data_IF_932769357710
#
_entry.id   IF_932769357710
#
_cell.length_a   1.000
_cell.length_b   1.000
_cell.length_c   1.000
_cell.angle_alpha   90.00
_cell.angle_beta   90.00
_cell.angle_gamma   90.00
#
_symmetry.space_group_name_H-M   'P 1'
#
loop_
_entity.id
_entity.type
_entity.pdbx_description
1 polymer ?
#
# COMPACT_ATOMS: atom_id res chain seq x y z
N UNK A 1 55.60 -9.38 -39.16
CA UNK A 1 54.25 -10.18 -39.86
C UNK A 1 53.43 -9.10 -39.19
N UNK A 2 53.13 -8.41 -40.13
CA UNK A 2 51.53 -8.04 -41.27
C UNK A 2 50.10 -8.30 -40.34
N UNK A 3 49.77 -6.90 -39.30
CA UNK A 3 48.54 -7.62 -38.80
C UNK A 3 47.68 -6.98 -39.82
N UNK A 4 46.19 -6.92 -40.52
CA UNK A 4 45.64 -6.57 -41.03
C UNK A 4 44.23 -5.54 -40.75
N UNK A 5 43.96 -4.54 -40.46
CA UNK A 5 43.37 -3.82 -39.70
C UNK A 5 41.68 -4.07 -40.19
N UNK A 6 40.65 -4.96 -39.82
CA UNK A 6 39.34 -4.91 -40.59
C UNK A 6 38.60 -3.69 -40.31
N UNK A 7 38.33 -2.56 -41.35
CA UNK A 7 37.50 -1.72 -41.38
C UNK A 7 35.81 -2.35 -42.17
N UNK A 8 35.24 -2.45 -40.93
CA UNK A 8 33.59 -2.67 -40.81
C UNK A 8 33.32 -1.30 -41.09
N UNK A 9 32.98 -0.74 -42.63
CA UNK A 9 32.19 0.47 -42.90
C UNK A 9 30.87 0.88 -42.28
N UNK A 10 30.87 1.69 -41.69
CA UNK A 10 29.26 1.98 -41.72
C UNK A 10 29.02 3.09 -42.09
N UNK A 11 28.13 2.05 -43.20
CA UNK A 11 27.04 2.77 -44.25
C UNK A 11 26.05 1.81 -45.16
N UNK A 12 25.01 2.25 -43.80
CA UNK A 12 23.83 1.09 -44.29
C UNK A 12 22.95 1.48 -42.80
N UNK A 13 23.27 2.33 -42.26
CA UNK A 13 22.20 3.16 -40.83
C UNK A 13 21.45 4.50 -41.48
N UNK A 14 21.55 4.72 -42.19
CA UNK A 14 21.52 6.61 -42.60
C UNK A 14 20.47 6.38 -44.24
N UNK A 15 19.62 5.47 -44.41
CA UNK A 15 18.97 6.13 -45.36
C UNK A 15 17.23 5.25 -45.34
N UNK A 16 16.97 5.09 -43.85
CA UNK A 16 15.41 4.75 -43.51
C UNK A 16 14.73 5.65 -42.49
N UNK A 17 15.46 6.71 -42.33
CA UNK A 17 14.79 7.54 -41.10
C UNK A 17 14.16 9.10 -42.00
N UNK A 18 14.62 9.00 -43.34
CA UNK A 18 13.90 10.74 -44.14
C UNK A 18 12.11 10.30 -44.57
N UNK A 19 11.16 10.30 -44.14
CA UNK A 19 10.22 10.80 -44.92
C UNK A 19 9.10 9.73 -44.45
N UNK A 20 9.03 9.45 -43.02
CA UNK A 20 7.34 9.19 -42.29
C UNK A 20 7.23 10.45 -41.65
N UNK A 21 6.44 11.51 -41.58
CA UNK A 21 5.90 12.89 -40.67
C UNK A 21 5.18 11.77 -39.59
N UNK A 22 5.29 11.71 -38.61
CA UNK A 22 4.49 11.00 -37.75
C UNK A 22 4.15 12.14 -37.03
N UNK A 23 2.68 12.26 -36.90
CA UNK A 23 1.97 13.15 -36.53
C UNK A 23 1.78 13.35 -35.36
N UNK A 24 2.51 14.77 -34.75
CA UNK A 24 2.84 15.13 -33.51
C UNK A 24 1.74 14.80 -32.25
N UNK A 25 0.42 14.55 -32.34
CA UNK A 25 0.13 14.32 -31.89
C UNK A 25 0.02 12.94 -31.50
N UNK A 26 0.24 11.69 -32.10
CA UNK A 26 0.62 10.21 -32.31
C UNK A 26 1.77 9.95 -31.40
N UNK A 27 2.79 11.13 -31.88
CA UNK A 27 4.29 10.95 -30.83
C UNK A 27 4.11 11.56 -29.52
N UNK A 28 2.88 12.69 -29.16
CA UNK A 28 3.07 13.07 -27.79
C UNK A 28 2.07 11.77 -27.09
N UNK A 29 0.99 11.46 -28.00
CA UNK A 29 0.26 10.00 -27.17
C UNK A 29 1.22 8.73 -26.72
N UNK A 30 1.89 8.56 -27.92
CA UNK A 30 2.98 7.56 -27.18
C UNK A 30 4.10 7.93 -26.51
N UNK A 31 4.30 9.11 -26.10
CA UNK A 31 5.56 9.46 -25.28
C UNK A 31 4.41 9.51 -24.03
N UNK A 32 3.44 9.93 -23.56
CA UNK A 32 2.38 10.27 -22.88
C UNK A 32 2.38 8.74 -21.74
N UNK A 33 1.87 7.44 -23.42
CA UNK A 33 1.86 5.96 -22.84
C UNK A 33 3.12 5.57 -22.16
N UNK A 34 3.85 5.52 -23.22
CA UNK A 34 5.39 5.61 -22.63
C UNK A 34 5.82 5.89 -21.24
N UNK A 35 5.54 7.34 -20.75
CA UNK A 35 5.98 7.80 -19.07
C UNK A 35 4.28 7.10 -18.56
N UNK A 36 3.14 6.83 -19.14
CA UNK A 36 2.30 6.07 -18.03
C UNK A 36 2.62 4.63 -17.58
N UNK A 37 3.41 3.71 -18.46
CA UNK A 37 3.74 2.50 -18.62
C UNK A 37 5.41 2.88 -17.75
N UNK A 38 6.42 3.81 -18.14
CA UNK A 38 7.00 3.92 -16.53
C UNK A 38 7.04 4.53 -15.53
N UNK A 39 5.40 5.03 -15.03
CA UNK A 39 5.23 4.72 -13.70
C UNK A 39 4.90 3.76 -13.40
N UNK A 40 4.51 2.67 -14.22
CA UNK A 40 3.80 1.51 -13.76
C UNK A 40 5.12 0.10 -13.54
N UNK A 41 6.40 1.27 -13.50
CA UNK A 41 7.76 0.43 -12.92
C UNK A 41 7.52 0.17 -11.49
N UNK A 42 7.35 -1.48 -11.11
CA UNK A 42 6.60 -1.67 -10.05
C UNK A 42 7.95 -1.56 -9.43
N UNK A 43 8.66 -0.57 -8.65
CA UNK A 43 9.43 -0.48 -7.67
C UNK A 43 8.84 -1.69 -6.70
N UNK A 44 9.74 -2.90 -6.67
CA UNK A 44 10.21 -3.78 -6.39
C UNK A 44 10.02 -2.94 -4.59
N UNK A 45 9.63 -3.91 -3.74
CA UNK A 45 9.93 -2.98 -2.38
C UNK A 45 11.18 -3.62 -1.85
N UNK A 46 12.14 -2.07 -2.05
CA UNK A 46 13.60 -2.21 -2.19
C UNK A 46 14.41 -0.95 -2.76
N UNK A 47 13.54 -0.57 -3.71
CA UNK A 47 13.68 0.84 -4.16
C UNK A 47 13.49 1.92 -3.21
N UNK A 48 14.60 2.59 -2.21
CA UNK A 48 14.30 3.54 -1.25
C UNK A 48 14.17 5.05 -2.04
N UNK A 49 12.91 5.28 -1.38
CA UNK A 49 12.81 6.77 -2.05
C UNK A 49 13.55 7.74 -2.10
N UNK A 50 13.97 8.60 -2.68
CA UNK A 50 15.13 9.74 -2.77
C UNK A 50 14.84 10.61 -1.00
N UNK A 51 13.93 10.70 -0.83
CA UNK A 51 13.77 11.28 0.51
C UNK A 51 13.48 10.18 1.60
N UNK A 52 13.70 9.08 1.56
CA UNK A 52 13.10 7.86 2.75
C UNK A 52 13.59 8.97 3.93
N UNK A 53 14.68 9.36 3.91
CA UNK A 53 15.32 10.06 5.40
C UNK A 53 14.06 10.78 5.83
N UNK A 54 12.87 11.26 5.38
CA UNK A 54 11.74 12.39 5.77
C UNK A 54 10.88 11.33 5.96
N UNK A 55 10.80 10.49 5.87
CA UNK A 55 9.15 8.94 6.61
C UNK A 55 9.33 8.35 7.52
N UNK A 56 8.38 9.02 8.58
CA UNK A 56 8.82 8.46 9.73
C UNK A 56 8.02 7.39 10.27
N UNK A 57 6.71 7.14 9.53
CA UNK A 57 5.83 5.97 9.26
C UNK A 57 6.78 4.62 8.74
N UNK A 58 8.06 4.90 8.40
CA UNK A 58 8.36 3.68 7.04
C UNK A 58 7.99 2.58 7.72
N UNK A 59 7.42 1.13 8.09
CA UNK A 59 6.80 0.64 8.58
C UNK A 59 5.55 0.42 7.12
N UNK A 60 5.12 1.40 7.67
CA UNK A 60 3.57 1.69 7.00
C UNK A 60 3.69 1.93 5.77
N UNK A 61 4.78 2.83 5.34
CA UNK A 61 4.78 3.18 3.40
C UNK A 61 5.47 1.61 2.91
N UNK A 62 6.55 1.65 3.95
CA UNK A 62 7.22 -0.08 2.69
C UNK A 62 6.07 -0.87 2.98
N UNK A 63 5.06 -1.00 3.64
CA UNK A 63 4.16 -2.35 3.60
C UNK A 63 3.11 -2.01 2.82
N UNK A 64 2.46 -0.66 2.73
CA UNK A 64 1.83 -0.13 1.58
C UNK A 64 2.04 0.04 0.45
N UNK A 65 3.85 -0.48 0.01
CA UNK A 65 4.48 -0.25 -1.38
C UNK A 65 4.45 -1.61 -1.63
N UNK A 66 4.92 -2.67 -0.75
CA UNK A 66 4.79 -3.59 -1.02
C UNK A 66 3.40 -4.29 -1.58
N UNK A 67 2.65 -4.06 -0.83
CA UNK A 67 1.33 -4.71 -0.98
C UNK A 67 0.44 -3.67 -2.87
N UNK A 68 1.23 -2.72 -3.48
CA UNK A 68 1.10 -2.03 -4.88
C UNK A 68 -0.11 -0.85 -4.26
N UNK A 69 -0.22 -0.41 -2.89
CA UNK A 69 -1.60 0.95 -2.48
C UNK A 69 -0.49 1.91 -3.40
N UNK A 70 1.12 1.95 -2.77
CA UNK A 70 1.74 3.24 -2.68
C UNK A 70 2.83 3.22 -3.88
N UNK A 71 2.52 4.40 -4.68
CA UNK A 71 4.04 4.27 -5.72
C UNK A 71 4.34 5.48 -5.33
N UNK A 72 5.55 5.69 -5.99
CA UNK A 72 6.25 7.25 -5.71
C UNK A 72 6.02 8.07 -6.94
N UNK A 73 6.41 9.42 -6.89
CA UNK A 73 5.93 10.34 -7.71
C UNK A 73 7.65 9.81 -9.08
N UNK A 74 7.10 10.41 -10.14
CA UNK A 74 8.07 10.40 -10.93
C UNK A 74 9.74 10.80 -10.96
N UNK A 75 9.76 12.03 -10.21
CA UNK A 75 10.93 11.91 -9.47
C UNK A 75 11.74 10.76 -8.72
N UNK A 76 11.39 10.31 -8.25
CA UNK A 76 11.94 8.85 -7.04
C UNK A 76 11.67 9.33 -5.80
N UNK A 77 10.86 10.89 -5.58
CA UNK A 77 10.04 11.14 -4.29
C UNK A 77 8.96 10.39 -3.76
N UNK A 78 8.67 10.11 -2.30
CA UNK A 78 7.15 9.94 -1.94
C UNK A 78 6.71 11.23 -1.49
N UNK A 79 7.52 12.16 -0.79
CA UNK A 79 6.88 13.55 -0.43
C UNK A 79 6.18 13.48 0.86
N UNK A 80 6.92 12.69 1.64
CA UNK A 80 5.34 12.06 2.93
C UNK A 80 5.26 13.27 4.01
N UNK A 81 5.82 14.93 3.90
CA UNK A 81 5.26 16.18 4.34
C UNK A 81 3.82 16.44 3.36
N UNK A 82 3.97 16.52 2.51
CA UNK A 82 3.23 16.68 1.49
C UNK A 82 1.51 16.74 2.19
N UNK A 83 0.80 17.50 1.93
CA UNK A 83 -0.45 16.72 2.24
C UNK A 83 -1.42 15.88 0.80
N UNK A 84 -2.03 14.80 1.69
CA UNK A 84 -2.57 13.98 0.98
C UNK A 84 -4.13 14.47 -0.18
N UNK A 85 -4.11 14.27 -1.68
CA UNK A 85 -5.04 14.87 -2.35
C UNK A 85 -6.56 13.72 -2.20
N UNK A 86 -7.36 14.24 -1.96
CA UNK A 86 -8.43 13.10 -2.11
C UNK A 86 -8.88 12.57 -3.20
N UNK A 87 -8.53 12.64 -4.34
CA UNK A 87 -7.85 11.91 -5.33
C UNK A 87 -7.02 11.03 -5.33
N UNK A 88 -6.11 11.39 -4.28
CA UNK A 88 -4.88 9.86 -4.22
C UNK A 88 -5.12 9.13 -3.08
N UNK A 89 -6.02 9.63 -1.65
CA UNK A 89 -6.55 8.98 -1.28
C UNK A 89 -7.13 7.76 -1.30
N UNK A 90 -7.96 8.40 -2.36
CA UNK A 90 -9.06 7.14 -2.66
C UNK A 90 -8.55 6.22 -3.58
N UNK A 91 -7.67 6.93 -4.43
CA UNK A 91 -6.64 5.60 -5.22
C UNK A 91 -6.24 4.36 -4.23
N UNK A 92 -5.41 4.99 -3.14
CA UNK A 92 -4.71 4.13 -2.12
C UNK A 92 -5.88 2.73 -1.92
N UNK A 93 -7.28 3.36 -1.49
CA UNK A 93 -8.45 2.53 -0.87
C UNK A 93 -8.69 1.76 -1.69
N UNK A 94 -9.22 2.39 -2.83
CA UNK A 94 -9.73 1.72 -4.02
C UNK A 94 -8.35 0.40 -4.56
N UNK A 95 -7.24 0.51 -5.01
CA UNK A 95 -6.24 -0.55 -4.71
C UNK A 95 -5.86 -1.24 -3.89
N UNK A 96 -5.96 -1.02 -2.59
CA UNK A 96 -5.96 -1.77 -1.65
C UNK A 96 -7.16 -2.70 -1.29
N UNK A 97 -8.52 -2.38 -1.38
CA UNK A 97 -9.52 -3.15 -1.48
C UNK A 97 -9.84 -3.85 -2.79
N UNK A 98 -8.78 -3.85 -3.42
CA UNK A 98 -8.93 -4.64 -5.02
C UNK A 98 -7.70 -5.67 -4.70
N UNK A 99 -7.08 -5.65 -3.90
CA UNK A 99 -6.19 -6.61 -3.35
C UNK A 99 -4.56 -6.13 -4.12
N UNK A 100 -4.49 -4.76 -4.00
CA UNK A 100 -3.05 -4.11 -4.61
C UNK A 100 -3.04 -4.66 -5.87
N UNK A 101 -4.16 -4.27 -6.75
CA UNK A 101 -4.84 -4.41 -8.22
C UNK A 101 -5.21 -3.05 -8.80
N UNK A 102 -5.05 -2.39 -9.83
CA UNK A 102 -5.71 -1.44 -10.44
C UNK A 102 -7.33 -1.81 -10.88
N UNK A 103 -8.43 -0.90 -10.51
CA UNK A 103 -9.73 -1.91 -10.74
C UNK A 103 -9.80 -1.65 -12.22
N UNK A 104 -10.74 -2.47 -12.83
CA UNK A 104 -10.94 -2.79 -13.92
C UNK A 104 -12.56 -1.69 -14.23
N UNK A 105 -12.49 -0.37 -14.09
CA UNK A 105 -13.14 0.54 -14.28
C UNK A 105 -13.94 0.81 -15.62
N UNK A 106 -15.23 0.71 -16.02
CA UNK A 106 -15.88 1.14 -17.45
C UNK A 106 -15.75 2.82 -17.00
N UNK A 107 -15.28 3.62 -17.81
CA UNK A 107 -15.28 5.33 -17.78
C UNK A 107 -16.30 5.55 -19.02
N UNK A 108 -17.36 4.77 -19.65
CA UNK A 108 -18.54 4.89 -20.68
C UNK A 108 -19.75 5.38 -19.94
N UNK A 109 -19.93 5.46 -18.45
CA UNK A 109 -20.80 5.69 -18.03
C UNK A 109 -20.94 7.28 -17.74
N UNK A 110 -22.16 7.99 -17.73
CA UNK A 110 -21.94 9.47 -16.66
C UNK A 110 -20.94 9.78 -15.75
N UNK A 111 -20.03 10.47 -15.61
CA UNK A 111 -19.23 10.92 -14.23
C UNK A 111 -20.60 11.20 -12.95
N UNK A 112 -19.99 10.64 -12.02
CA UNK A 112 -20.68 10.72 -10.67
C UNK A 112 -20.74 12.22 -10.08
N UNK A 113 -19.71 12.73 -10.96
CA UNK A 113 -19.06 14.58 -10.23
C UNK A 113 -18.60 15.27 -11.38
N UNK A 114 -19.04 16.77 -11.10
CA UNK A 114 -19.13 17.05 -12.62
C UNK A 114 -17.39 17.99 -12.72
N UNK A 115 -16.53 17.93 -11.28
CA UNK A 115 -15.37 17.86 -11.52
C UNK A 115 -14.21 17.31 -11.75
N UNK A 116 -14.42 15.99 -12.13
CA UNK A 116 -13.13 15.53 -12.08
C UNK A 116 -13.26 15.16 -13.60
N UNK A 117 -13.93 14.44 -14.07
CA UNK A 117 -13.88 13.97 -16.04
C UNK A 117 -13.36 15.54 -16.81
N UNK A 118 -12.13 15.15 -17.31
CA UNK A 118 -11.86 17.10 -18.53
C UNK A 118 -10.75 17.87 -17.30
N UNK A 119 -10.96 17.59 -16.66
CA UNK A 119 -9.70 18.31 -15.44
C UNK A 119 -8.31 17.60 -15.42
N UNK A 120 -7.58 17.96 -14.48
CA UNK A 120 -6.33 17.23 -14.34
C UNK A 120 -6.64 15.99 -13.24
N UNK A 121 -7.77 16.06 -12.61
CA UNK A 121 -7.72 14.92 -12.18
C UNK A 121 -8.57 13.72 -12.94
N UNK A 122 -8.63 13.77 -13.98
CA UNK A 122 -9.25 12.78 -15.08
C UNK A 122 -9.04 11.30 -14.70
N UNK A 123 -7.77 11.32 -14.71
CA UNK A 123 -6.94 10.06 -13.74
C UNK A 123 -7.62 9.30 -12.78
N UNK A 124 -8.34 10.15 -11.77
CA UNK A 124 -8.50 9.10 -10.78
C UNK A 124 -10.45 8.98 -10.65
N UNK A 125 -10.84 9.41 -11.77
CA UNK A 125 -12.32 8.85 -11.97
C UNK A 125 -12.46 7.49 -11.93
N UNK A 126 -12.05 6.70 -12.41
CA UNK A 126 -12.25 5.15 -11.88
C UNK A 126 -11.97 4.92 -10.52
N UNK A 127 -11.23 5.07 -9.88
CA UNK A 127 -11.49 4.85 -8.32
C UNK A 127 -12.03 5.70 -7.82
N UNK A 128 -12.59 7.15 -8.07
CA UNK A 128 -13.80 7.85 -7.12
C UNK A 128 -15.01 6.88 -7.97
N UNK A 129 -15.30 6.57 -8.87
CA UNK A 129 -16.43 6.06 -9.41
C UNK A 129 -16.69 4.48 -8.95
N UNK A 130 -15.81 3.84 -8.36
CA UNK A 130 -15.76 2.46 -8.08
C UNK A 130 -15.76 2.74 -6.39
N UNK A 131 -15.04 3.53 -5.42
CA UNK A 131 -15.21 4.22 -4.13
C UNK A 131 -16.92 4.21 -4.04
N UNK A 132 -17.19 5.39 -4.69
CA UNK A 132 -18.68 5.82 -4.83
C UNK A 132 -19.86 4.77 -4.82
N UNK A 133 -19.71 3.87 -5.76
CA UNK A 133 -20.42 3.11 -5.61
C UNK A 133 -20.37 1.95 -4.56
N UNK A 134 -19.42 1.75 -4.33
CA UNK A 134 -19.17 0.60 -2.90
C UNK A 134 -19.85 1.92 -1.58
N UNK A 135 -20.40 2.93 -1.66
CA UNK A 135 -20.79 3.92 -0.16
C UNK A 135 -19.43 4.36 0.54
N UNK A 136 -18.14 3.97 -0.09
CA UNK A 136 -16.79 4.61 0.82
C UNK A 136 -16.90 5.81 0.74
N UNK A 137 -17.15 6.87 -0.48
CA UNK A 137 -16.73 8.14 -0.61
C UNK A 137 -18.50 8.50 -0.92
N UNK A 138 -17.82 10.17 -0.91
CA UNK A 138 -19.09 10.77 -1.25
C UNK A 138 -18.91 11.97 -1.74
N UNK A 139 -19.51 12.69 -2.40
CA UNK A 139 -19.04 13.88 -2.86
C UNK A 139 -19.32 15.30 -1.69
N UNK A 140 -18.63 16.38 -1.90
CA UNK A 140 -18.60 17.69 -1.10
C UNK A 140 -19.81 18.96 -1.09
N UNK A 141 -21.15 18.19 -2.20
CA UNK A 141 -22.01 19.20 -2.58
C UNK A 141 -21.91 19.32 -3.91
N UNK A 142 -23.14 19.81 -4.20
CA UNK A 142 -23.32 20.33 -5.68
C UNK A 142 -23.05 19.59 -7.05
N UNK A 143 -22.97 18.71 -6.21
CA UNK A 143 -22.57 17.47 -7.63
C UNK A 143 -20.61 17.45 -7.93
N UNK A 144 -20.25 17.41 -6.89
CA UNK A 144 -18.67 17.91 -7.14
C UNK A 144 -18.01 16.72 -5.88
N UNK A 145 -16.96 16.33 -6.29
CA UNK A 145 -15.79 15.61 -5.57
C UNK A 145 -14.84 16.63 -4.82
N UNK A 146 -14.52 17.56 -5.52
CA UNK A 146 -13.30 17.99 -4.84
C UNK A 146 -12.05 17.46 -5.17
N UNK A 147 -11.47 16.77 -6.41
CA UNK A 147 -10.32 15.93 -6.15
C UNK A 147 -8.99 16.12 -5.70
N UNK A 148 -8.66 17.41 -5.55
CA UNK A 148 -7.45 18.40 -5.38
C UNK A 148 -7.70 18.88 -3.64
N UNK A 149 -8.75 18.56 -3.33
CA UNK A 149 -8.90 19.21 -1.55
C UNK A 149 -7.82 18.26 -0.47
N UNK A 150 -7.34 19.04 -0.14
CA UNK A 150 -7.02 18.23 1.10
C UNK A 150 -8.02 16.96 2.54
N UNK A 151 -7.38 16.18 2.88
CA UNK A 151 -8.15 15.15 3.22
C UNK A 151 -7.70 15.55 4.94
N UNK A 152 -8.60 15.29 5.87
CA UNK A 152 -8.48 15.39 7.06
C UNK A 152 -8.35 13.98 7.89
N UNK A 153 -8.14 13.73 8.70
CA UNK A 153 -7.54 12.17 9.80
C UNK A 153 -9.21 11.74 9.51
N UNK A 154 -10.26 13.05 10.06
CA UNK A 154 -11.52 12.16 10.40
C UNK A 154 -12.51 12.03 8.99
N UNK A 155 -11.91 12.56 7.99
CA UNK A 155 -12.55 12.29 6.57
C UNK A 155 -11.32 10.57 6.42
N UNK A 156 -10.52 10.72 6.27
CA UNK A 156 -9.59 9.32 5.70
C UNK A 156 -10.75 7.80 6.73
N UNK A 157 -10.29 8.72 7.55
CA UNK A 157 -11.08 7.33 9.21
C UNK A 157 -13.12 6.90 8.59
N UNK A 158 -13.45 7.85 8.78
CA UNK A 158 -14.83 7.45 7.58
C UNK A 158 -14.35 6.39 6.56
N UNK A 159 -13.79 7.07 5.61
CA UNK A 159 -13.84 6.20 4.51
C UNK A 159 -13.22 4.71 4.74
N UNK A 160 -12.25 4.65 6.06
CA UNK A 160 -11.23 3.28 6.24
C UNK A 160 -12.56 2.30 7.01
N UNK A 161 -13.24 3.17 8.05
CA UNK A 161 -14.54 2.49 8.70
C UNK A 161 -15.29 1.74 7.61
N UNK A 162 -15.80 2.33 6.19
CA UNK A 162 -17.05 2.15 5.35
C UNK A 162 -16.38 1.27 4.97
N UNK A 163 -15.00 1.40 4.53
CA UNK A 163 -14.30 0.12 4.34
C UNK A 163 -13.95 -1.21 4.71
N UNK A 164 -14.20 -1.05 6.34
CA UNK A 164 -14.43 -2.05 6.83
C UNK A 164 -15.58 -2.98 7.39
N UNK A 165 -16.46 -1.97 6.77
CA UNK A 165 -17.78 -2.65 6.41
C UNK A 165 -19.10 -1.96 7.42
N UNK A 166 -18.40 -0.78 8.16
CA UNK A 166 -19.38 -0.20 9.18
C UNK A 166 -20.10 1.07 8.29
N UNK A 167 -21.68 0.74 8.46
CA UNK A 167 -22.55 1.31 7.55
C UNK A 167 -22.59 3.01 8.51
N UNK A 168 -22.86 3.64 7.21
CA UNK A 168 -22.08 5.12 7.86
C UNK A 168 -23.60 5.58 8.47
N UNK A 169 -24.80 5.57 8.38
CA UNK A 169 -25.98 5.73 8.54
C UNK A 169 -26.27 4.66 10.24
N UNK A 170 -26.17 3.45 10.22
CA UNK A 170 -26.39 3.02 11.47
C UNK A 170 -25.30 3.57 12.39
N UNK A 171 -24.29 3.56 12.11
CA UNK A 171 -23.06 4.15 12.67
C UNK A 171 -22.84 5.59 13.07
N UNK A 172 -23.59 6.47 13.04
CA UNK A 172 -24.29 7.68 12.85
C UNK A 172 -23.06 8.72 12.02
N UNK A 173 -21.85 8.47 10.60
CA UNK A 173 -21.42 8.85 10.22
C UNK A 173 -21.97 10.20 8.94
N UNK A 174 -23.22 10.32 9.58
CA UNK A 174 -24.03 11.81 9.21
C UNK A 174 -23.92 12.47 9.66
N UNK A 175 -24.48 13.62 9.44
CA UNK A 175 -25.10 14.78 10.33
C UNK A 175 -24.17 15.21 10.36
N UNK A 176 -24.71 16.16 11.89
CA UNK A 176 -23.67 17.20 13.09
C UNK A 176 -22.59 16.26 13.57
N UNK A 177 -22.62 15.06 14.14
CA UNK A 177 -21.81 14.90 14.89
C UNK A 177 -20.85 13.43 14.21
N UNK A 178 -20.76 13.50 12.63
CA UNK A 178 -20.37 12.78 12.28
C UNK A 178 -19.18 12.56 12.49
N UNK A 179 -17.94 13.51 12.57
CA UNK A 179 -16.71 13.28 13.43
C UNK A 179 -16.33 12.77 14.55
N UNK A 180 -17.26 12.81 15.74
CA UNK A 180 -17.60 12.49 16.58
C UNK A 180 -17.55 10.93 16.70
N UNK A 181 -18.59 10.88 16.16
CA UNK A 181 -18.39 9.21 15.97
C UNK A 181 -17.80 8.55 15.63
N UNK A 182 -17.21 9.17 14.04
CA UNK A 182 -15.95 8.29 13.46
C UNK A 182 -15.01 8.91 14.08
N UNK A 183 -14.32 9.40 15.09
CA UNK A 183 -12.81 9.65 15.74
C UNK A 183 -13.27 8.47 17.02
N UNK A 184 -14.31 8.70 17.31
CA UNK A 184 -14.55 7.16 18.84
C UNK A 184 -14.18 6.27 17.97
N UNK A 185 -14.59 5.66 16.59
CA UNK A 185 -14.81 4.29 16.69
C UNK A 185 -13.10 4.31 16.27
N UNK A 186 -12.42 5.39 15.15
CA UNK A 186 -11.46 5.23 14.69
C UNK A 186 -10.21 4.80 15.72
N UNK A 187 -10.59 5.49 16.76
CA UNK A 187 -9.79 5.21 18.16
C UNK A 187 -10.33 3.61 18.64
N UNK A 188 -11.36 3.04 18.80
CA UNK A 188 -11.70 1.83 18.90
C UNK A 188 -10.85 0.36 18.19
N UNK A 189 -11.12 0.96 16.95
CA UNK A 189 -10.35 -0.27 15.98
C UNK A 189 -9.01 0.18 15.18
N UNK A 190 -8.29 1.51 16.41
CA UNK A 190 -6.82 1.53 16.09
C UNK A 190 -6.28 1.93 14.72
N UNK A 191 -7.05 2.69 13.94
CA UNK A 191 -7.03 3.22 12.70
C UNK A 191 -5.54 4.58 13.30
N UNK A 192 -5.53 5.60 14.46
CA UNK A 192 -4.74 5.92 14.81
C UNK A 192 -3.57 5.53 15.59
N UNK A 193 -3.75 4.20 16.08
CA UNK A 193 -2.09 3.48 16.15
C UNK A 193 -1.07 3.95 15.72
N UNK A 194 0.14 4.70 16.68
CA UNK A 194 1.50 5.01 15.85
C UNK A 194 1.29 6.37 15.66
N UNK A 195 0.13 7.41 16.11
CA UNK A 195 0.13 8.34 15.61
C UNK A 195 -0.59 9.31 16.86
N UNK A 196 0.29 9.31 17.79
CA UNK A 196 -0.05 9.97 19.04
C UNK A 196 -0.53 11.21 18.90
N UNK A 197 -1.47 12.11 19.24
CA UNK A 197 -1.48 13.48 18.97
C UNK A 197 -1.90 13.87 17.65
N UNK A 198 -2.53 13.22 16.70
CA UNK A 198 -2.71 13.34 15.57
C UNK A 198 -3.72 14.38 15.90
N UNK A 199 -3.92 15.63 14.69
CA UNK A 199 -4.89 16.48 15.08
C UNK A 199 -5.95 16.06 13.70
N UNK A 200 -7.45 15.36 14.30
CA UNK A 200 -7.92 14.81 13.31
C UNK A 200 -8.79 15.83 12.49
N UNK A 201 -8.51 17.49 12.69
CA UNK A 201 -9.24 17.95 12.21
C UNK A 201 -8.07 18.84 10.41
N UNK A 202 -7.39 18.70 10.99
CA UNK A 202 -5.92 19.12 9.95
C UNK A 202 -5.72 18.30 8.65
N UNK A 203 -5.32 18.71 7.91
CA UNK A 203 -4.66 18.39 6.27
C UNK A 203 -3.50 17.29 7.01
N UNK A 204 -4.15 15.92 6.16
CA UNK A 204 -3.48 14.55 6.24
C UNK A 204 -2.11 14.90 5.74
N UNK A 205 -0.39 14.88 6.34
CA UNK A 205 0.74 14.11 5.18
C UNK A 205 0.45 12.94 4.33
N UNK A 206 0.73 12.95 3.66
CA UNK A 206 0.71 11.45 2.88
C UNK A 206 1.44 10.26 3.68
N UNK A 207 2.20 10.49 4.55
CA UNK A 207 2.92 9.74 5.55
C UNK A 207 2.22 9.20 6.85
N UNK A 208 1.50 10.22 7.64
CA UNK A 208 0.29 10.07 7.79
C UNK A 208 -0.89 9.42 7.43
N UNK A 209 -0.95 9.25 6.05
CA UNK A 209 -2.64 8.71 5.72
C UNK A 209 -1.87 7.61 5.39
N UNK A 210 -0.42 6.74 5.46
CA UNK A 210 0.02 5.65 5.10
C UNK A 210 -0.04 4.91 5.96
N UNK A 211 0.49 5.33 7.11
CA UNK A 211 -0.11 4.65 8.58
C UNK A 211 -1.57 4.29 8.60
N UNK A 212 -2.00 5.36 8.83
CA UNK A 212 -3.57 4.92 8.69
C UNK A 212 -4.37 3.98 7.48
N UNK A 213 -4.12 3.81 6.49
CA UNK A 213 -4.24 2.98 6.17
C UNK A 213 -3.56 1.26 5.91
N UNK A 214 -2.26 1.20 6.83
CA UNK A 214 -1.72 0.49 6.87
C UNK A 214 -2.16 -0.64 8.42
N UNK A 215 -2.69 0.53 9.55
CA UNK A 215 -3.68 -0.10 10.69
C UNK A 215 -5.11 -0.23 9.98
N UNK A 216 -5.58 0.09 9.16
CA UNK A 216 -7.01 -0.29 8.77
C UNK A 216 -6.89 -1.72 7.80
N UNK A 217 -5.75 -2.11 6.99
CA UNK A 217 -5.12 -3.58 6.96
C UNK A 217 -5.09 -4.44 7.63
N UNK A 218 -5.01 -3.69 8.78
CA UNK A 218 -5.06 -5.12 10.24
C UNK A 218 -6.00 -5.23 10.90
N UNK A 219 -6.85 -4.04 10.95
CA UNK A 219 -8.53 -4.34 11.35
C UNK A 219 -9.17 -5.11 10.70
N UNK A 220 -10.12 -5.34 11.75
CA UNK A 220 -11.03 -6.97 11.51
C UNK A 220 -12.26 -6.18 10.94
N UNK A 221 -12.45 -6.62 9.68
CA UNK A 221 -13.80 -6.18 9.27
C UNK A 221 -14.99 -6.73 10.24
N UNK A 222 -16.11 -5.97 9.83
CA UNK A 222 -16.81 -5.98 10.38
C UNK A 222 -18.43 -6.16 9.40
N UNK A 223 -19.75 -6.58 10.52
CA UNK A 223 -20.85 -7.07 9.07
C UNK A 223 -21.97 -6.48 10.25
N UNK A 224 -23.15 -6.67 9.62
CA UNK A 224 -24.61 -6.70 10.89
C UNK A 224 -25.08 -7.67 10.81
N UNK A 225 -26.09 -8.06 12.13
CA UNK A 225 -27.05 -9.02 11.88
C UNK A 225 -28.11 -8.41 12.45
N UNK A 226 -29.41 -9.09 11.42
CA UNK A 226 -30.60 -8.36 12.06
C UNK A 226 -31.54 -9.33 12.76
N UNK A 227 -32.23 -9.49 14.19
CA UNK A 227 -33.03 -10.30 14.51
C UNK A 227 -34.50 -9.57 14.78
N UNK A 228 -35.28 -10.03 14.78
CA UNK A 228 -36.34 -9.82 15.05
C UNK A 228 -36.67 -10.11 16.83
N UNK A 229 -36.70 -9.62 17.75
CA UNK A 229 -37.29 -9.41 19.08
C UNK A 229 -38.58 -9.05 19.62
N UNK A 230 -39.27 -9.77 20.51
CA UNK A 230 -40.17 -9.37 21.21
C UNK A 230 -40.42 -8.30 22.36
N UNK A 231 -40.85 -7.15 21.82
CA UNK A 231 -40.63 -6.19 23.10
C UNK A 231 -42.05 -5.76 23.19
N UNK A 232 -42.57 -5.83 24.94
CA UNK A 232 -43.61 -5.57 25.02
C UNK A 232 -45.18 -5.85 23.66
N UNK A 233 -44.87 -7.21 23.26
CA UNK A 233 -45.52 -7.74 22.62
C UNK A 233 -45.50 -7.60 21.05
N UNK A 234 -44.79 -6.59 20.74
CA UNK A 234 -44.70 -5.92 19.49
C UNK A 234 -42.85 -6.73 18.83
N UNK A 235 -43.12 -7.28 17.69
CA UNK A 235 -41.90 -7.73 17.25
C UNK A 235 -41.22 -6.02 16.67
N UNK A 236 -39.87 -6.09 17.22
CA UNK A 236 -39.13 -4.73 17.19
C UNK A 236 -37.79 -5.44 15.84
N UNK A 237 -37.28 -5.01 14.97
CA UNK A 237 -36.08 -5.52 14.52
C UNK A 237 -34.80 -4.60 15.17
N UNK A 238 -33.74 -5.41 15.90
CA UNK A 238 -32.73 -5.30 16.39
C UNK A 238 -31.66 -5.17 15.54
N UNK A 239 -30.61 -4.28 15.28
CA UNK A 239 -29.78 -4.26 14.67
C UNK A 239 -27.94 -4.76 15.77
N UNK A 240 -27.28 -5.32 14.90
CA UNK A 240 -25.94 -5.64 15.66
C UNK A 240 -24.98 -5.93 15.15
N UNK A 241 -23.72 -5.36 15.70
CA UNK A 241 -22.79 -5.16 14.86
C UNK A 241 -22.03 -5.86 15.49
N UNK A 242 -21.24 -7.59 14.02
CA UNK A 242 -20.48 -8.44 14.23
C UNK A 242 -19.36 -8.55 13.54
N UNK A 243 -18.41 -8.78 14.72
CA UNK A 243 -17.00 -8.64 14.20
C UNK A 243 -16.69 -9.90 13.43
N UNK A 244 -15.81 -9.87 11.88
CA UNK A 244 -15.55 -10.72 11.10
C UNK A 244 -14.40 -11.51 12.01
N UNK A 245 -14.30 -12.95 11.30
CA UNK A 245 -12.88 -13.51 11.87
C UNK A 245 -11.76 -12.81 10.86
N UNK A 246 -12.00 -12.22 9.64
CA UNK A 246 -10.79 -11.95 9.02
C UNK A 246 -10.60 -10.29 8.91
N UNK A 247 -9.44 -9.69 8.99
CA UNK A 247 -8.50 -8.49 8.95
C UNK A 247 -9.15 -8.17 6.95
N UNK A 248 -8.90 -7.16 7.23
CA UNK A 248 -9.24 -6.40 5.69
C UNK A 248 -7.66 -6.85 4.79
N UNK A 249 -6.54 -7.20 5.20
CA UNK A 249 -5.79 -7.82 4.94
C UNK A 249 -6.09 -9.18 4.17
N UNK A 250 -6.44 -10.06 5.39
CA UNK A 250 -6.66 -11.01 4.82
C UNK A 250 -7.52 -11.56 3.60
N UNK A 251 -8.89 -10.56 3.90
CA UNK A 251 -10.11 -10.56 3.10
C UNK A 251 -9.96 -10.78 1.70
N UNK A 252 -8.79 -9.14 1.47
CA UNK A 252 -8.05 -8.60 0.22
C UNK A 252 -7.26 -9.26 -0.58
N UNK A 253 -5.96 -9.48 0.47
CA UNK A 253 -4.83 -9.65 -0.23
C UNK A 253 -4.37 -11.38 0.01
N UNK A 254 -5.36 -12.15 0.65
CA UNK A 254 -5.07 -12.86 1.30
C UNK A 254 -3.70 -13.46 2.07
N UNK A 255 -3.78 -12.18 2.86
CA UNK A 255 -2.63 -11.77 3.62
C UNK A 255 -2.25 -11.92 4.91
N UNK A 256 -1.16 -12.65 5.19
CA UNK A 256 -0.73 -12.97 6.75
C UNK A 256 0.58 -11.95 7.09
N UNK A 257 0.84 -11.34 8.41
CA UNK A 257 1.82 -10.93 8.86
C UNK A 257 2.47 -12.01 10.06
N UNK A 258 3.57 -11.80 9.93
CA UNK A 258 4.59 -12.64 10.56
C UNK A 258 5.67 -11.55 11.34
N UNK A 259 5.96 -11.52 12.60
CA UNK A 259 6.79 -10.43 13.12
C UNK A 259 8.05 -11.45 13.83
N UNK A 260 9.20 -11.24 13.72
CA UNK A 260 10.67 -12.57 13.99
C UNK A 260 11.52 -11.76 13.76
N UNK A 261 13.02 -12.29 13.78
CA UNK A 261 14.17 -12.29 13.51
C UNK A 261 14.71 -12.90 12.21
N UNK A 262 14.89 -11.64 11.27
CA UNK A 262 15.29 -12.80 9.93
C UNK A 262 16.24 -13.39 10.46
N UNK A 263 16.11 -14.36 10.16
CA UNK A 263 17.77 -15.73 10.93
C UNK A 263 18.51 -16.08 9.85
N UNK A 264 18.21 -16.58 8.62
CA UNK A 264 18.02 -17.07 7.50
C UNK A 264 18.10 -16.64 6.27
N UNK A 265 18.98 -16.70 5.18
CA UNK A 265 18.56 -16.87 3.57
C UNK A 265 19.41 -17.75 2.88
N UNK A 266 18.48 -18.20 1.62
CA UNK A 266 19.19 -18.97 0.45
C UNK A 266 18.43 -18.39 -0.93
N UNK A 267 19.38 -18.13 -1.70
CA UNK A 267 19.61 -17.80 -3.12
C UNK A 267 19.55 -18.83 -4.08
N UNK A 268 18.15 -19.20 -4.61
CA UNK A 268 18.44 -20.13 -6.41
C UNK A 268 18.58 -19.05 -7.50
N UNK A 269 20.12 -19.64 -7.88
CA UNK A 269 20.17 -18.75 -9.04
C UNK A 269 19.43 -19.07 -10.17
N UNK A 270 19.07 -20.56 -10.64
CA UNK A 270 18.19 -20.36 -11.45
C UNK A 270 16.46 -19.94 -11.49
N UNK A 271 16.33 -19.59 -10.58
CA UNK A 271 14.75 -18.94 -10.41
C UNK A 271 15.12 -17.41 -10.34
N UNK A 272 16.28 -16.81 -9.66
CA UNK A 272 16.40 -15.34 -9.46
C UNK A 272 15.79 -15.07 -8.62
N UNK A 273 15.48 -16.44 -7.17
CA UNK A 273 14.68 -15.96 -6.09
C UNK A 273 15.20 -16.32 -4.44
N UNK A 274 14.76 -15.04 -3.92
CA UNK A 274 15.51 -15.54 -2.68
C UNK A 274 14.62 -16.42 -1.31
N UNK A 275 15.04 -17.10 -0.54
CA UNK A 275 14.05 -17.51 0.08
C UNK A 275 14.69 -17.03 1.82
N UNK A 276 14.24 -16.52 2.61
CA UNK A 276 14.07 -16.28 3.62
C UNK A 276 13.38 -17.03 5.18
N UNK A 277 13.98 -16.71 6.22
CA UNK A 277 13.41 -17.71 7.36
C UNK A 277 13.17 -16.70 8.32
N UNK A 278 12.31 -16.67 9.10
CA UNK A 278 11.61 -15.23 9.71
C UNK A 278 11.26 -16.29 11.24
N UNK A 279 12.23 -16.53 12.16
CA UNK A 279 12.17 -16.93 13.51
C UNK A 279 11.02 -16.02 14.65
N UNK A 280 10.18 -16.31 14.81
CA UNK A 280 9.19 -15.82 15.80
C UNK A 280 9.67 -16.52 17.64
N UNK A 281 9.93 -17.89 17.60
CA UNK A 281 10.51 -18.42 18.44
C UNK A 281 11.35 -19.97 18.40
N UNK A 282 11.56 -19.74 19.41
CA UNK A 282 12.66 -21.75 19.34
C UNK A 282 11.97 -22.66 18.28
N UNK A 283 10.17 -22.64 18.51
CA UNK A 283 10.26 -23.79 17.70
C UNK A 283 9.24 -23.17 16.42
N UNK A 284 8.89 -22.03 16.52
CA UNK A 284 8.18 -21.19 15.02
C UNK A 284 8.86 -20.01 14.50
N UNK A 285 9.26 -20.88 13.03
CA UNK A 285 9.06 -20.37 12.11
C UNK A 285 8.65 -20.21 10.47
N UNK A 286 8.36 -19.26 10.29
CA UNK A 286 7.85 -18.86 8.99
C UNK A 286 8.69 -18.93 8.00
N UNK A 287 8.69 -19.51 6.57
CA UNK A 287 9.80 -19.17 5.21
C UNK A 287 8.92 -18.88 4.13
N UNK A 288 9.36 -17.74 3.93
CA UNK A 288 9.11 -16.79 2.64
C UNK A 288 10.29 -16.50 1.67
N UNK A 289 9.50 -16.47 0.21
CA UNK A 289 10.38 -16.29 -0.71
C UNK A 289 10.20 -14.89 -1.49
N UNK A 290 10.84 -14.31 -2.37
CA UNK A 290 10.76 -13.06 -2.86
C UNK A 290 11.82 -13.13 -3.87
N UNK A 291 11.74 -12.49 -5.08
CA UNK A 291 13.05 -11.98 -6.21
C UNK A 291 13.42 -10.86 -5.86
N UNK A 292 12.95 -9.71 -4.49
CA UNK A 292 13.79 -8.92 -3.77
C UNK A 292 14.75 -9.47 -3.09
N UNK A 293 15.60 -8.60 -2.55
CA UNK A 293 17.01 -9.01 -1.67
C UNK A 293 16.64 -8.20 -0.51
N UNK A 294 16.65 -8.72 0.57
CA UNK A 294 16.31 -8.17 1.48
C UNK A 294 17.18 -9.13 2.82
N UNK A 295 18.27 -9.32 2.05
CA UNK A 295 19.90 -9.41 3.16
C UNK A 295 20.28 -8.37 3.66
N UNK A 296 19.85 -7.30 3.61
CA UNK A 296 20.12 -6.36 4.49
C UNK A 296 19.69 -5.77 6.16
N UNK A 297 18.74 -6.82 6.21
CA UNK A 297 17.46 -6.79 7.21
C UNK A 297 18.26 -7.92 7.96
N UNK A 298 19.17 -8.75 8.08
CA UNK A 298 19.68 -10.00 8.29
C UNK A 298 19.72 -9.68 9.99
N UNK A 299 19.42 -10.37 10.79
CA UNK A 299 19.72 -10.50 12.34
C UNK A 299 18.48 -9.40 12.97
N UNK A 300 17.95 -8.54 12.42
CA UNK A 300 16.62 -7.76 12.51
C UNK A 300 15.03 -8.35 12.85
N UNK A 301 14.65 -7.66 13.57
CA UNK A 301 13.44 -7.83 14.19
C UNK A 301 12.54 -7.55 12.78
N UNK A 302 11.73 -7.96 12.11
CA UNK A 302 10.78 -8.04 10.78
C UNK A 302 9.83 -8.15 10.28
N UNK A 303 8.43 -7.41 10.30
CA UNK A 303 7.55 -7.71 9.45
C UNK A 303 7.84 -8.42 8.30
N UNK A 304 7.06 -9.84 7.93
CA UNK A 304 6.80 -9.70 6.86
C UNK A 304 5.21 -9.99 6.66
N UNK A 305 4.90 -9.79 5.26
CA UNK A 305 3.61 -9.33 4.66
C UNK A 305 3.71 -10.88 3.74
N UNK A 306 2.86 -11.88 3.43
CA UNK A 306 3.13 -12.79 2.74
C UNK A 306 1.87 -13.64 2.20
N UNK A 307 1.57 -14.03 1.21
CA UNK A 307 0.59 -14.98 0.53
C UNK A 307 -0.07 -16.42 1.44
N UNK A 308 -0.78 -16.23 2.00
CA UNK A 308 -1.20 -17.56 2.94
C UNK A 308 -2.03 -18.57 2.07
N UNK A 309 -2.05 -18.07 1.06
CA UNK A 309 -2.94 -19.61 -0.49
C UNK A 309 -1.53 -20.05 -1.18
N UNK A 310 -0.81 -19.52 -0.95
CA UNK A 310 -0.05 -19.87 -1.62
C UNK A 310 0.98 -21.55 -1.02
N UNK A 311 0.69 -22.32 -2.08
CA UNK A 311 0.71 -23.54 -2.08
C UNK A 311 2.19 -24.20 -1.09
N UNK A 312 1.95 -25.22 -0.44
CA UNK A 312 3.44 -25.68 0.72
C UNK A 312 3.99 -24.87 1.45
N UNK A 313 5.04 -25.06 1.95
CA UNK A 313 5.81 -24.59 3.36
C UNK A 313 6.17 -23.19 3.07
N UNK A 314 6.69 -22.91 2.11
CA UNK A 314 7.12 -21.87 1.62
C UNK A 314 6.27 -20.74 1.22
N UNK A 315 6.00 -19.48 1.99
CA UNK A 315 4.80 -18.94 1.25
C UNK A 315 5.41 -17.61 -0.01
N UNK A 316 4.66 -17.10 -0.66
CA UNK A 316 5.10 -15.50 -1.19
C UNK A 316 5.09 -14.38 -0.92
N UNK A 317 6.16 -13.87 -0.12
CA UNK A 317 6.17 -12.58 -0.07
C UNK A 317 5.61 -11.94 -0.55
N UNK A 318 4.92 -10.97 0.22
CA UNK A 318 4.58 -9.30 -0.79
C UNK A 318 5.29 -8.28 -0.05
N UNK A 319 6.00 -8.71 0.76
CA UNK A 319 7.13 -7.80 1.32
C UNK A 319 7.88 -8.05 2.74
N UNK A 320 9.39 -7.81 3.23
CA UNK A 320 9.54 -7.92 4.27
C UNK A 320 10.07 -6.85 4.56
N UNK A 321 10.08 -6.14 5.80
CA UNK A 321 10.62 -4.77 6.54
C UNK A 321 10.83 -4.15 7.86
N UNK A 322 12.20 -3.58 8.13
CA UNK A 322 12.42 -3.74 9.76
C UNK A 322 10.92 -2.85 10.16
N UNK A 323 11.09 -3.53 11.60
CA UNK A 323 10.68 -2.68 12.40
C UNK A 323 11.06 -1.72 13.41
N UNK A 324 10.28 -1.14 14.04
CA UNK A 324 11.28 0.20 15.32
C UNK A 324 11.46 -0.88 16.67
N UNK A 325 11.57 -1.83 16.44
CA UNK A 325 12.03 -2.53 17.48
C UNK A 325 13.29 -2.41 17.68
N UNK A 326 13.72 -2.50 18.79
CA UNK A 326 15.30 -3.02 18.99
C UNK A 326 15.73 -4.05 19.36
N UNK A 327 16.77 -5.15 18.78
CA UNK A 327 16.99 -6.11 19.38
C UNK A 327 18.13 -5.79 19.82
N UNK A 328 17.71 -6.49 21.21
CA UNK A 328 19.30 -6.28 22.43
C UNK A 328 19.74 -7.66 22.54
N UNK A 329 20.94 -8.09 21.75
CA UNK A 329 21.55 -9.31 21.64
C UNK A 329 22.81 -9.39 22.75
N UNK A 330 22.11 -10.17 23.59
CA UNK A 330 23.43 -10.54 25.39
C UNK A 330 23.96 -11.97 24.79
N UNK A 331 25.12 -11.76 24.15
CA UNK A 331 25.81 -12.45 24.13
C UNK A 331 27.59 -13.09 24.61
N UNK A 332 27.68 -13.88 25.62
CA UNK A 332 28.53 -14.23 25.99
C UNK A 332 29.67 -14.00 24.88
N UNK A 333 31.02 -13.51 25.17
CA UNK A 333 32.11 -13.19 24.13
C UNK A 333 32.80 -14.69 23.42
N UNK A 334 32.70 -15.50 24.01
CA UNK A 334 33.07 -16.92 23.96
C UNK A 334 31.87 -17.68 22.90
N UNK A 335 30.60 -17.37 23.25
CA UNK A 335 29.34 -18.02 22.87
C UNK A 335 29.24 -16.84 21.23
N UNK A 336 30.16 -16.23 20.71
CA UNK A 336 30.13 -15.39 19.21
C UNK A 336 30.49 -16.62 18.17
N UNK A 337 30.06 -17.21 16.98
CA UNK A 337 30.87 -17.71 16.12
C UNK A 337 32.03 -17.08 15.61
N UNK A 338 33.47 -17.59 15.60
CA UNK A 338 34.61 -17.31 14.84
C UNK A 338 34.60 -16.48 13.70
N UNK A 339 34.09 -15.74 13.38
CA UNK A 339 33.96 -14.58 11.81
C UNK A 339 35.45 -14.81 11.56
N UNK A 340 35.57 -15.54 10.38
CA UNK A 340 36.53 -15.81 9.97
C UNK A 340 36.94 -14.86 8.42
N UNK A 341 36.07 -13.77 8.69
CA UNK A 341 36.55 -12.33 7.60
C UNK A 341 35.76 -11.29 8.30
N UNK A 342 36.29 -10.83 9.06
CA UNK A 342 35.82 -9.29 9.58
C UNK A 342 36.25 -8.29 8.03
N UNK A 343 34.35 -7.99 7.81
CA UNK A 343 35.12 -6.67 6.27
C UNK A 343 34.12 -5.80 7.10
N UNK A 344 34.56 -4.40 7.03
CA UNK A 344 34.36 -3.13 7.62
C UNK A 344 32.91 -3.18 7.53
N UNK A 345 31.88 -3.74 8.70
CA UNK A 345 30.94 -3.75 9.06
C UNK A 345 30.28 -3.62 10.64
N UNK A 346 30.32 -2.46 10.97
CA UNK A 346 30.29 -2.22 12.17
C UNK A 346 28.63 -2.47 12.55
N UNK A 347 28.84 -3.75 13.61
CA UNK A 347 27.06 -4.29 14.39
C UNK A 347 27.43 -2.66 15.11
N UNK A 348 26.33 -2.36 14.84
CA UNK A 348 25.61 -1.14 15.44
C UNK A 348 24.15 -2.28 16.27
#
# INVERSE_FOLDING_TARGET
MVGVPCKIRGKLLGKALEDKEFPQKKVLSLVLCVAVMLSVMVMGAGAAFSDQDKIKNTEAVDACVALNIIGGDPDGSYKPEGNIKRSEITKMICVALNGGKEPNVSTNTTPTFSDVRGTNAAWAEGYIESCVTQGIISGVGGGRFSPNGNVTASQLSKMLLVSLGYDSDIEGYTGNAWDMNVNVRATQVGLYKGLEGVDVSAALTRDTAAQMVWNALQAKEVGYEYTLVSENGQLVSKTELVPKATTLLESKYEGKIVEGTLSQFSYNTNKEEWTYEITVSTSDKVQVKSTQDFTALMGQIVKAVYDNNTTGKIKDAYGIFATDSEVVLTARFGDLPKMTTATDTSFK
#
